data_IF_642349689973
#
_entry.id   IF_642349689973
#
_cell.length_a   1.000
_cell.length_b   1.000
_cell.length_c   1.000
_cell.angle_alpha   90.00
_cell.angle_beta   90.00
_cell.angle_gamma   90.00
#
_symmetry.space_group_name_H-M   'P 1'
#
loop_
_entity.id
_entity.type
_entity.pdbx_description
1 polymer ?
#
# COMPACT_ATOMS: atom_id res chain seq x y z
N UNK A 1 -13.26 11.92 6.70
CA UNK A 1 -12.11 11.20 7.44
C UNK A 1 -10.59 11.27 6.81
N UNK A 2 -10.30 11.73 5.33
CA UNK A 2 -9.22 12.10 5.10
C UNK A 2 -8.72 13.76 5.09
N UNK A 3 -9.71 14.71 5.61
CA UNK A 3 -9.57 15.92 5.84
C UNK A 3 -8.33 16.67 7.22
N UNK A 4 -8.03 15.30 8.31
CA UNK A 4 -7.77 15.33 9.41
C UNK A 4 -6.21 15.15 9.98
N UNK A 5 -5.39 14.73 8.68
CA UNK A 5 -4.37 14.03 8.92
C UNK A 5 -3.40 14.71 7.61
N UNK A 6 -2.25 15.57 7.72
CA UNK A 6 -1.37 15.78 6.70
C UNK A 6 -0.99 14.57 5.89
N UNK A 7 -0.71 15.27 4.81
CA UNK A 7 0.65 14.23 3.90
C UNK A 7 1.09 12.94 4.88
N UNK A 8 2.18 13.78 5.72
CA UNK A 8 3.04 12.73 7.23
C UNK A 8 2.15 11.82 7.98
N UNK A 9 0.26 12.16 7.90
CA UNK A 9 -0.25 11.17 9.14
C UNK A 9 -0.53 10.00 8.20
N UNK A 10 -0.92 10.38 6.54
CA UNK A 10 -1.53 9.38 5.84
C UNK A 10 -0.12 8.58 6.08
N UNK A 11 0.98 8.83 5.40
CA UNK A 11 2.24 7.83 5.23
C UNK A 11 2.89 6.99 6.76
N UNK A 12 2.39 8.00 7.67
CA UNK A 12 2.66 6.87 9.32
C UNK A 12 1.78 5.92 9.05
N UNK A 13 0.00 6.22 8.96
CA UNK A 13 -0.58 4.96 9.16
C UNK A 13 -0.32 3.83 8.34
N UNK A 14 0.42 4.37 6.54
CA UNK A 14 0.55 3.55 6.38
C UNK A 14 1.61 2.24 6.37
N UNK A 15 3.09 3.11 6.99
CA UNK A 15 4.16 2.47 7.79
C UNK A 15 3.34 1.97 8.84
N UNK A 16 2.87 1.87 9.91
CA UNK A 16 1.41 1.42 10.94
C UNK A 16 1.18 -0.28 10.43
N UNK A 17 0.30 0.34 9.00
CA UNK A 17 0.04 -0.68 8.21
C UNK A 17 0.73 -1.91 7.48
N UNK A 18 1.77 -1.49 7.06
CA UNK A 18 2.80 -2.34 6.62
C UNK A 18 3.23 -2.94 7.93
N UNK A 19 3.91 -2.46 8.89
CA UNK A 19 4.57 -3.05 10.48
C UNK A 19 3.15 -3.99 10.89
N UNK A 20 2.63 -3.91 10.51
CA UNK A 20 1.38 -4.74 11.33
C UNK A 20 1.16 -6.25 10.09
N UNK A 21 1.31 -6.10 8.92
CA UNK A 21 1.03 -7.23 8.40
C UNK A 21 2.43 -7.54 7.89
N UNK A 22 3.78 -7.35 8.23
CA UNK A 22 4.70 -7.36 7.45
C UNK A 22 5.25 -8.92 8.23
N UNK A 23 5.97 -9.78 7.70
CA UNK A 23 6.99 -10.87 8.70
C UNK A 23 8.24 -9.74 9.09
N UNK A 24 8.42 -10.01 10.49
CA UNK A 24 9.52 -9.23 11.03
C UNK A 24 10.51 -9.65 10.79
N UNK A 25 11.24 -11.08 10.13
CA UNK A 25 12.21 -11.81 10.40
C UNK A 25 12.86 -10.93 8.77
N UNK A 26 11.86 -11.18 7.75
CA UNK A 26 12.33 -11.07 6.57
C UNK A 26 12.21 -9.10 6.13
N UNK A 27 11.60 -8.36 7.14
CA UNK A 27 11.03 -7.05 6.96
C UNK A 27 10.08 -6.44 5.63
N UNK A 28 9.64 -7.67 5.50
CA UNK A 28 8.67 -7.36 3.83
C UNK A 28 7.39 -8.54 4.04
N UNK A 29 6.73 -8.15 3.58
CA UNK A 29 4.68 -8.44 3.61
C UNK A 29 4.96 -9.69 2.98
N UNK A 30 4.91 -11.12 3.29
CA UNK A 30 4.94 -12.67 2.75
C UNK A 30 3.44 -12.65 2.82
N UNK A 31 3.14 -13.48 1.64
CA UNK A 31 1.77 -14.42 1.83
C UNK A 31 0.89 -14.84 3.10
N UNK A 32 2.22 -15.47 3.80
CA UNK A 32 2.54 -16.29 5.08
C UNK A 32 2.14 -15.17 6.03
N UNK A 33 2.59 -13.96 6.28
CA UNK A 33 2.39 -12.93 7.13
C UNK A 33 1.36 -12.41 6.40
N UNK A 34 0.51 -11.96 5.47
CA UNK A 34 0.13 -11.24 5.20
C UNK A 34 -1.45 -12.22 5.78
N UNK A 35 -1.90 -13.77 5.18
CA UNK A 35 -2.80 -14.40 5.77
C UNK A 35 -2.67 -14.51 7.17
N UNK A 36 -1.67 -14.71 8.06
CA UNK A 36 -2.07 -14.66 9.00
C UNK A 36 -2.45 -13.49 9.96
N UNK A 37 -1.68 -12.50 9.36
CA UNK A 37 -2.04 -10.41 10.35
C UNK A 37 -3.19 -10.20 9.59
N UNK A 38 -3.73 -10.79 8.12
CA UNK A 38 -5.01 -10.13 7.78
C UNK A 38 -5.88 -10.43 8.75
N UNK A 39 -6.49 -11.21 9.51
CA UNK A 39 -7.50 -11.16 10.75
C UNK A 39 -7.30 -10.36 11.47
N UNK A 40 -6.30 -9.67 11.67
CA UNK A 40 -5.94 -8.68 12.89
C UNK A 40 -6.74 -7.51 12.44
N UNK A 41 -6.45 -7.43 10.80
CA UNK A 41 -7.32 -5.75 10.06
C UNK A 41 -8.59 -6.10 9.88
N UNK A 42 -9.37 -7.33 10.67
CA UNK A 42 -11.06 -7.52 9.92
C UNK A 42 -10.68 -7.97 8.72
N UNK A 43 -10.20 -8.69 7.95
CA UNK A 43 -10.11 -8.91 6.54
C UNK A 43 -10.08 -10.54 6.98
N UNK A 44 -10.62 -11.02 8.09
CA UNK A 44 -11.26 -12.80 7.97
C UNK A 44 -12.07 -12.96 7.36
N UNK A 45 -11.92 -13.80 6.04
CA UNK A 45 -12.80 -14.34 5.22
C UNK A 45 -12.45 -13.99 3.65
N UNK A 46 -10.87 -13.60 3.67
CA UNK A 46 -10.56 -13.62 2.05
C UNK A 46 -9.46 -14.82 2.32
N UNK A 47 -10.22 -15.21 0.67
CA UNK A 47 -9.16 -16.73 0.14
C UNK A 47 -7.92 -16.50 0.00
N UNK A 48 -7.71 -17.90 0.13
CA UNK A 48 -6.05 -17.68 -0.38
C UNK A 48 -5.66 -17.20 -1.84
N UNK A 49 -6.43 -17.43 -2.51
CA UNK A 49 -6.74 -16.83 -4.09
C UNK A 49 -6.57 -14.83 -4.28
N UNK A 50 -7.45 -14.67 -3.24
CA UNK A 50 -7.45 -13.38 -2.81
C UNK A 50 -6.73 -12.52 -2.56
N UNK A 51 -5.98 -13.06 -1.17
CA UNK A 51 -4.86 -12.65 -0.72
C UNK A 51 -3.31 -12.57 -1.96
N UNK A 52 -3.45 -13.52 -2.69
CA UNK A 52 -2.04 -13.79 -4.08
C UNK A 52 -2.55 -12.65 -4.95
N UNK A 53 -3.98 -12.52 -4.96
CA UNK A 53 -3.91 -11.50 -6.24
C UNK A 53 -3.29 -9.85 -5.86
N UNK A 54 -3.70 -9.53 -4.64
CA UNK A 54 -3.63 -8.40 -3.62
C UNK A 54 -1.73 -8.40 -4.00
N UNK A 55 -1.07 -8.95 -3.46
CA UNK A 55 0.39 -9.36 -3.21
C UNK A 55 0.91 -9.21 -4.63
N UNK A 56 0.25 -9.94 -5.68
CA UNK A 56 0.38 -9.80 -6.99
C UNK A 56 0.40 -8.69 -7.70
N UNK A 57 -0.75 -7.82 -7.07
CA UNK A 57 -1.17 -6.71 -7.53
C UNK A 57 -0.12 -5.33 -7.06
N UNK A 58 0.68 -5.37 -5.89
CA UNK A 58 1.72 -4.77 -5.58
C UNK A 58 2.72 -5.08 -5.80
N UNK A 59 3.35 -6.01 -6.00
CA UNK A 59 4.54 -6.69 -5.94
C UNK A 59 5.34 -6.18 -7.71
N UNK A 60 5.69 -5.29 -7.79
CA UNK A 60 6.40 -4.66 -8.64
C UNK A 60 7.59 -4.89 -9.24
N UNK A 61 8.45 -5.86 -8.59
CA UNK A 61 9.85 -6.28 -8.57
C UNK A 61 10.00 -7.81 -8.73
N UNK A 62 8.45 -8.26 -9.01
CA UNK A 62 8.67 -10.01 -8.70
C UNK A 62 9.06 -11.39 -8.04
N UNK A 63 9.21 -10.24 -6.75
CA UNK A 63 9.85 -10.93 -5.90
C UNK A 63 9.25 -11.85 -4.55
N UNK A 64 7.47 -12.22 -5.17
CA UNK A 64 6.50 -12.62 -4.41
C UNK A 64 6.32 -12.27 -2.98
N UNK A 65 7.11 -10.78 -2.82
CA UNK A 65 6.80 -10.07 -1.18
C UNK A 65 6.14 -8.78 -1.76
N UNK A 66 6.11 -7.65 -0.94
CA UNK A 66 5.58 -6.92 -0.89
C UNK A 66 6.90 -5.70 0.53
N UNK A 67 7.92 -5.07 -0.53
CA UNK A 67 8.17 -4.31 0.84
C UNK A 67 7.60 -2.59 0.77
N UNK A 68 8.24 -2.24 1.73
CA UNK A 68 7.64 -0.97 2.26
C UNK A 68 6.54 0.05 0.97
N UNK A 69 7.76 0.13 -0.02
CA UNK A 69 7.76 1.06 -1.03
C UNK A 69 6.59 0.27 -1.88
N UNK A 70 6.40 -0.94 -1.95
CA UNK A 70 5.20 -1.36 -2.59
C UNK A 70 4.00 -1.50 -2.39
N UNK A 71 4.18 -1.74 -0.87
CA UNK A 71 2.76 -1.90 -0.22
C UNK A 71 2.26 -0.05 -0.19
N UNK A 72 2.88 0.52 -0.14
CA UNK A 72 2.37 2.31 0.07
C UNK A 72 1.92 2.89 -1.59
N UNK A 73 2.29 2.27 -2.22
CA UNK A 73 2.62 2.15 -4.05
C UNK A 73 0.71 1.58 -4.10
N UNK A 74 0.70 0.51 -3.63
CA UNK A 74 -0.31 -0.77 -3.76
C UNK A 74 -1.68 0.46 -2.72
N UNK A 75 -1.73 0.66 -1.67
CA UNK A 75 -2.65 1.53 -0.99
C UNK A 75 -2.96 2.74 -1.49
N UNK A 76 -1.71 3.45 -2.35
CA UNK A 76 -2.01 4.58 -2.78
C UNK A 76 -2.85 4.61 -3.96
N UNK A 77 -2.28 3.53 -5.14
CA UNK A 77 -3.53 3.18 -6.00
C UNK A 77 -4.99 2.55 -5.50
N UNK A 78 -5.16 1.94 -4.52
CA UNK A 78 -6.51 1.64 -3.64
C UNK A 78 -7.45 2.69 -3.46
N UNK A 79 -6.91 3.61 -2.96
CA UNK A 79 -7.83 4.85 -2.42
C UNK A 79 -8.06 5.56 -3.46
N UNK A 80 -9.44 5.85 -3.80
CA UNK A 80 -9.91 6.93 -4.68
C UNK A 80 -10.04 8.03 -4.64
N UNK A 81 -10.52 7.81 -3.50
CA UNK A 81 -9.55 9.69 -2.67
C UNK A 81 -8.52 10.10 -3.07
N UNK A 82 -7.25 9.24 -3.19
CA UNK A 82 -5.65 9.61 -3.08
C UNK A 82 -4.91 9.50 -4.86
N UNK A 83 -6.05 8.77 -5.72
CA UNK A 83 -6.08 8.50 -6.49
C UNK A 83 -6.46 9.96 -7.73
N UNK A 84 -7.43 10.27 -7.14
CA UNK A 84 -7.83 11.96 -7.10
C UNK A 84 -6.44 13.06 -6.80
N UNK A 85 -5.89 12.79 -5.68
CA UNK A 85 -4.71 14.00 -5.21
C UNK A 85 -3.35 13.90 -5.59
N UNK A 86 -3.59 12.29 -6.02
CA UNK A 86 -2.01 11.39 -7.21
C UNK A 86 -2.45 12.15 -8.88
N UNK A 87 -3.11 11.93 -9.42
CA UNK A 87 -3.66 13.03 -10.58
C UNK A 87 -3.06 14.10 -10.63
N UNK A 88 -3.32 15.44 -9.89
CA UNK A 88 -2.89 16.41 -9.38
C UNK A 88 -1.77 16.90 -9.34
N UNK A 89 -0.87 15.79 -8.44
CA UNK A 89 0.35 15.56 -8.42
C UNK A 89 1.48 15.43 -9.76
N UNK A 90 0.32 14.54 -10.61
CA UNK A 90 1.46 13.88 -11.89
C UNK A 90 1.09 14.96 -13.02
N UNK A 91 -0.24 15.68 -12.89
CA UNK A 91 -0.61 16.71 -13.92
C UNK A 91 0.06 17.93 -13.66
N UNK A 92 0.83 18.27 -12.98
CA UNK A 92 1.35 19.52 -12.11
C UNK A 92 2.64 19.32 -12.57
N UNK A 93 3.39 18.19 -12.67
CA UNK A 93 5.06 18.21 -13.25
C UNK A 93 5.06 18.26 -14.27
N UNK A 94 4.29 18.30 -15.38
CA UNK A 94 4.66 18.02 -16.29
C UNK A 94 4.58 19.51 -17.57
N UNK A 95 4.24 20.61 -16.52
CA UNK A 95 3.90 22.05 -17.06
C UNK A 95 5.17 23.53 -16.62
N UNK A 96 6.05 22.92 -16.25
CA UNK A 96 7.15 23.39 -15.80
C UNK A 96 8.61 23.41 -16.27
N UNK A 97 8.79 23.09 -17.20
CA UNK A 97 9.67 23.12 -17.84
C UNK A 97 9.34 23.50 -19.71
N UNK A 98 8.47 24.08 -19.98
CA UNK A 98 8.50 25.43 -21.11
C UNK A 98 7.46 26.80 -20.23
N UNK A 99 8.76 27.78 -19.80
CA UNK A 99 8.67 28.64 -19.92
C UNK A 99 10.22 29.84 -20.42
#
# INVERSE_FOLDING_TARGET
MVEKLGSEGFLNELKNGFRALMDKEREVITFESLKRNSALLGLEGMSDDELMCMLREGDLNGDDCLNEKEFCVLMVRLSPDLMEKSRMWFAHSVENDVM
#
